data_IF_477776834953
#
_entry.id   IF_477776834953
#
_cell.length_a   1.000
_cell.length_b   1.000
_cell.length_c   1.000
_cell.angle_alpha   90.00
_cell.angle_beta   90.00
_cell.angle_gamma   90.00
#
_symmetry.space_group_name_H-M   'P 1'
#
loop_
_entity.id
_entity.type
_entity.pdbx_description
1 polymer ?
#
# COMPACT_ATOMS: atom_id res chain seq x y z
N UNK A 1 -32.85 16.75 3.51
CA UNK A 1 -31.87 15.30 2.96
C UNK A 1 -31.07 15.36 4.15
N UNK A 2 -30.82 14.45 5.30
CA UNK A 2 -29.83 14.58 6.32
C UNK A 2 -28.56 13.60 5.86
N UNK A 3 -28.19 13.99 5.62
CA UNK A 3 -26.59 13.09 5.64
C UNK A 3 -26.07 12.42 6.82
N UNK A 4 -26.37 10.90 6.93
CA UNK A 4 -25.76 9.53 7.56
C UNK A 4 -24.44 10.14 7.02
N UNK A 5 -23.60 10.43 7.97
CA UNK A 5 -22.34 10.09 7.76
C UNK A 5 -22.01 8.90 8.63
N UNK A 6 -21.95 7.76 7.98
CA UNK A 6 -21.46 6.42 8.51
C UNK A 6 -20.37 6.84 9.05
N UNK A 7 -20.51 6.40 10.48
CA UNK A 7 -19.16 6.29 11.62
C UNK A 7 -18.86 4.76 11.34
N UNK A 8 -17.40 4.67 10.83
CA UNK A 8 -17.12 3.37 10.80
C UNK A 8 -16.98 2.42 12.48
N UNK A 9 -18.00 1.36 12.40
CA UNK A 9 -17.34 0.84 12.98
C UNK A 9 -16.38 -0.05 14.37
N UNK A 10 -16.34 0.98 15.17
CA UNK A 10 -14.37 0.54 16.05
C UNK A 10 -14.96 -0.90 16.45
N UNK A 11 -14.30 -1.58 16.27
CA UNK A 11 -13.68 -2.78 17.06
C UNK A 11 -13.57 -2.33 18.23
N UNK A 12 -14.47 -2.91 19.00
CA UNK A 12 -14.01 -2.32 20.66
C UNK A 12 -12.46 -1.99 21.21
N UNK A 13 -11.64 -0.88 20.94
CA UNK A 13 -10.41 -0.71 21.46
C UNK A 13 -10.00 -2.04 22.70
N UNK A 14 -8.91 -2.39 22.62
CA UNK A 14 -8.47 -3.77 23.75
C UNK A 14 -8.22 -2.80 25.34
N UNK A 15 -8.11 -1.61 24.97
CA UNK A 15 -8.12 -0.66 25.98
C UNK A 15 -9.42 -0.37 27.22
N UNK A 16 -10.18 -0.61 26.21
CA UNK A 16 -11.89 -0.09 26.52
C UNK A 16 -12.32 -1.56 27.49
N UNK A 17 -11.56 -2.59 27.30
CA UNK A 17 -11.79 -3.96 28.04
C UNK A 17 -10.40 -4.10 28.97
N UNK A 18 -9.33 -3.66 29.02
CA UNK A 18 -8.75 -3.48 30.22
C UNK A 18 -8.83 -2.80 30.98
N UNK A 19 -9.49 -1.60 30.78
CA UNK A 19 -10.08 -0.47 31.82
C UNK A 19 -11.05 -0.48 32.76
N UNK A 20 -12.12 -1.46 32.03
CA UNK A 20 -13.25 -2.12 32.38
C UNK A 20 -12.62 -3.14 33.63
N UNK A 21 -12.12 -4.13 33.48
CA UNK A 21 -11.23 -4.90 34.32
C UNK A 21 -11.16 -4.34 35.54
N UNK A 22 -10.25 -3.32 34.89
CA UNK A 22 -9.41 -2.36 36.21
C UNK A 22 -10.64 -2.05 37.00
N UNK A 23 -10.91 -1.40 36.50
CA UNK A 23 -12.56 -0.71 37.59
C UNK A 23 -13.25 -1.53 37.93
N UNK A 24 -13.36 -2.80 37.44
CA UNK A 24 -14.27 -3.83 38.16
C UNK A 24 -13.46 -4.58 39.79
N UNK A 25 -12.12 -5.04 38.94
CA UNK A 25 -11.13 -5.01 39.96
C UNK A 25 -11.09 -3.70 41.08
N UNK A 26 -11.12 -2.72 41.37
CA UNK A 26 -11.16 -1.77 41.96
C UNK A 26 -12.28 -1.88 42.91
N UNK A 27 -13.46 -2.07 41.78
CA UNK A 27 -14.74 -2.04 42.51
C UNK A 27 -15.45 -2.65 43.75
N UNK A 28 -14.58 -4.06 42.84
CA UNK A 28 -14.46 -5.73 43.82
C UNK A 28 -13.85 -5.47 45.32
N UNK A 29 -12.46 -4.45 45.03
CA UNK A 29 -11.88 -4.64 46.26
C UNK A 29 -12.41 -3.56 47.57
N UNK A 30 -13.04 -2.83 46.81
CA UNK A 30 -13.44 -2.14 47.80
C UNK A 30 -14.70 -2.21 48.12
N UNK A 31 -15.96 -2.89 47.93
CA UNK A 31 -16.50 -3.89 48.22
C UNK A 31 -16.22 -4.61 49.23
N UNK A 32 -16.10 -4.63 51.04
CA UNK A 32 -15.79 -5.08 51.74
C UNK A 32 -17.63 -5.74 52.50
N UNK A 33 -18.06 -7.39 52.25
CA UNK A 33 -19.19 -7.66 52.71
C UNK A 33 -19.22 -7.34 53.88
N UNK A 34 -19.94 -6.75 54.14
CA UNK A 34 -20.62 -6.48 56.02
C UNK A 34 -20.00 -5.31 56.56
N UNK A 35 -19.65 -4.34 55.82
CA UNK A 35 -19.27 -3.08 56.37
C UNK A 35 -20.54 -2.21 56.10
N UNK A 36 -21.01 -1.27 56.97
CA UNK A 36 -22.20 -0.56 57.91
C UNK A 36 -21.40 0.58 57.06
N UNK A 37 -21.05 1.24 56.58
CA UNK A 37 -21.04 2.70 56.39
C UNK A 37 -21.60 3.47 57.71
N UNK A 38 -20.92 4.19 58.16
CA UNK A 38 -21.07 4.75 59.80
C UNK A 38 -21.54 6.42 59.83
N UNK A 39 -21.40 6.49 58.48
CA UNK A 39 -22.08 8.09 58.35
C UNK A 39 -22.66 7.93 56.77
N UNK A 40 -23.94 8.52 57.25
CA UNK A 40 -24.97 8.31 56.10
C UNK A 40 -24.23 9.63 54.73
N UNK A 41 -23.74 9.09 54.03
CA UNK A 41 -23.56 9.68 52.60
C UNK A 41 -24.92 9.29 51.82
N UNK A 42 -25.77 10.42 51.23
CA UNK A 42 -26.97 10.04 50.77
C UNK A 42 -26.10 9.31 49.63
N UNK A 43 -27.28 8.35 48.94
CA UNK A 43 -27.34 7.28 47.96
C UNK A 43 -27.30 8.14 46.77
N UNK A 44 -26.94 8.96 46.32
CA UNK A 44 -27.40 9.78 45.42
C UNK A 44 -25.69 10.16 44.57
N UNK A 45 -24.72 9.22 44.95
CA UNK A 45 -23.25 9.46 44.54
C UNK A 45 -23.55 9.15 43.43
N UNK A 46 -23.67 9.75 42.27
CA UNK A 46 -23.71 9.31 40.89
C UNK A 46 -22.14 8.94 40.43
N UNK A 47 -21.84 7.72 40.27
CA UNK A 47 -20.73 7.40 40.14
C UNK A 47 -20.24 7.89 38.80
N UNK A 48 -20.07 9.26 38.75
CA UNK A 48 -18.76 9.59 37.02
C UNK A 48 -18.03 8.52 37.02
N UNK A 49 -18.18 7.97 35.93
CA UNK A 49 -17.12 6.98 34.93
C UNK A 49 -15.92 8.14 35.61
N UNK A 50 -14.61 7.88 35.69
CA UNK A 50 -13.49 8.92 35.20
C UNK A 50 -13.58 9.01 33.44
N UNK A 51 -14.07 10.16 33.20
CA UNK A 51 -13.54 10.15 31.76
C UNK A 51 -12.14 9.40 30.72
N UNK A 52 -12.06 8.32 29.77
CA UNK A 52 -11.47 7.75 29.46
C UNK A 52 -10.34 9.07 28.99
N UNK A 53 -9.03 8.96 29.12
CA UNK A 53 -8.16 9.76 28.83
C UNK A 53 -8.09 9.64 27.35
N UNK A 54 -8.43 11.05 26.25
CA UNK A 54 -8.04 10.78 24.66
C UNK A 54 -6.76 10.09 24.59
N UNK A 55 -6.69 8.79 24.14
CA UNK A 55 -6.20 8.31 23.75
C UNK A 55 -5.50 8.34 21.96
N UNK A 56 -4.45 8.40 21.20
CA UNK A 56 -4.39 8.33 19.95
C UNK A 56 -4.79 7.09 19.24
N UNK A 57 -5.67 7.25 18.38
CA UNK A 57 -6.19 6.25 17.79
C UNK A 57 -4.64 5.75 16.67
N UNK A 58 -5.01 4.58 16.89
CA UNK A 58 -4.23 3.89 15.89
C UNK A 58 -4.11 4.03 14.06
N UNK A 59 -2.64 4.22 13.61
CA UNK A 59 -2.98 4.37 12.43
C UNK A 59 -3.81 3.48 11.49
N UNK A 60 -4.46 3.35 10.68
CA UNK A 60 -5.29 2.80 9.68
C UNK A 60 -4.31 1.77 9.06
N UNK A 61 -3.03 1.63 9.05
CA UNK A 61 -1.89 0.51 8.77
C UNK A 61 -1.99 -0.47 9.70
N UNK A 62 -1.82 0.07 11.21
CA UNK A 62 -2.12 -1.07 12.06
C UNK A 62 -2.99 -1.72 12.71
N UNK A 63 -4.19 -0.63 12.13
CA UNK A 63 -5.45 -1.25 12.37
C UNK A 63 -5.82 -2.39 12.04
N UNK A 64 -5.51 -2.26 10.39
CA UNK A 64 -5.66 -3.08 9.08
C UNK A 64 -4.87 -4.53 9.72
N UNK A 65 -3.33 -4.53 10.39
CA UNK A 65 -2.76 -5.30 10.08
C UNK A 65 -3.39 -6.54 11.99
N UNK A 66 -3.57 -5.44 12.71
CA UNK A 66 -4.30 -5.99 14.14
C UNK A 66 -5.34 -6.97 13.41
N UNK A 67 -6.02 -6.60 12.52
CA UNK A 67 -7.70 -7.06 11.92
C UNK A 67 -7.34 -8.26 11.40
N UNK A 68 -6.01 -8.70 10.36
CA UNK A 68 -5.69 -9.41 9.70
C UNK A 68 -4.99 -10.67 10.74
N UNK A 69 -4.46 -10.13 11.88
CA UNK A 69 -3.42 -10.71 13.20
C UNK A 69 -4.73 -11.59 13.93
N UNK A 70 -6.10 -11.02 13.99
CA UNK A 70 -6.97 -12.10 14.89
C UNK A 70 -8.07 -12.81 13.67
N UNK A 71 -8.40 -12.13 12.70
CA UNK A 71 -8.83 -12.68 11.68
C UNK A 71 -8.82 -13.48 10.63
N UNK A 72 -7.38 -13.42 9.82
CA UNK A 72 -6.30 -13.93 8.88
C UNK A 72 -6.71 -13.14 7.75
N UNK A 73 -7.86 -12.40 7.93
CA UNK A 73 -7.87 -11.28 6.43
C UNK A 73 -8.36 -10.01 6.91
N UNK A 74 -8.04 -9.10 6.02
CA UNK A 74 -8.70 -7.70 5.92
C UNK A 74 -9.73 -7.99 5.62
N UNK A 75 -10.42 -7.06 6.33
CA UNK A 75 -12.17 -6.91 6.85
C UNK A 75 -12.61 -5.39 6.34
N UNK A 76 -12.07 -4.41 6.72
CA UNK A 76 -11.93 -3.01 6.67
C UNK A 76 -11.50 -2.11 5.84
N UNK A 77 -10.80 -2.83 5.09
CA UNK A 77 -10.03 -1.62 3.82
C UNK A 77 -8.78 -3.43 3.17
N UNK A 78 -7.99 -2.60 1.95
CA UNK A 78 -7.16 -3.36 1.11
C UNK A 78 -6.06 -2.71 1.60
N UNK A 79 -4.88 -2.89 2.50
CA UNK A 79 -3.36 -2.18 2.79
C UNK A 79 -3.05 -2.06 1.32
N UNK A 80 -3.29 -2.60 0.18
CA UNK A 80 -2.85 -2.42 -1.17
C UNK A 80 -3.42 -1.29 -2.22
N UNK A 81 -4.50 -1.10 -1.37
CA UNK A 81 -5.22 -0.19 -2.41
C UNK A 81 -4.93 1.18 -2.30
N UNK A 82 -4.18 1.99 -1.40
CA UNK A 82 -3.30 3.56 -1.49
C UNK A 82 -2.17 3.55 -2.61
N UNK A 83 -2.10 2.17 -2.83
CA UNK A 83 -0.86 2.27 -4.28
C UNK A 83 -0.99 1.56 -5.22
N UNK A 84 -2.43 0.83 -5.70
CA UNK A 84 -3.13 0.61 -6.75
C UNK A 84 -2.75 1.43 -8.16
N UNK A 85 -3.21 2.49 -7.67
CA UNK A 85 -2.18 3.42 -8.90
C UNK A 85 -1.31 3.69 -9.66
N UNK A 86 -0.49 2.71 -8.44
CA UNK A 86 1.14 2.29 -8.87
C UNK A 86 1.04 1.56 -9.95
N UNK A 87 0.47 0.55 -9.92
CA UNK A 87 0.38 -0.67 -11.04
C UNK A 87 -0.37 -0.12 -12.12
N UNK A 88 -1.13 0.76 -12.14
CA UNK A 88 -1.85 1.36 -13.34
C UNK A 88 -0.62 2.02 -14.07
N UNK A 89 -0.22 3.49 -13.73
CA UNK A 89 0.92 4.21 -14.39
C UNK A 89 2.24 3.29 -14.65
N UNK A 90 3.04 2.02 -14.06
CA UNK A 90 3.62 1.27 -14.40
C UNK A 90 3.26 -0.05 -15.28
N UNK A 91 1.98 -0.02 -15.74
CA UNK A 91 1.87 -0.92 -16.38
C UNK A 91 2.05 -2.80 -15.58
N UNK A 92 2.11 -2.62 -14.17
CA UNK A 92 2.34 -3.99 -13.50
C UNK A 92 1.01 -4.62 -13.51
N UNK A 93 0.92 -5.96 -14.55
CA UNK A 93 0.09 -7.08 -14.57
C UNK A 93 -0.19 -7.37 -13.37
N UNK A 94 -1.74 -8.13 -13.29
CA UNK A 94 -2.32 -8.92 -12.22
C UNK A 94 -1.20 -9.93 -12.00
N UNK A 95 -1.61 -10.51 -10.82
CA UNK A 95 -0.63 -12.06 -10.77
C UNK A 95 -1.60 -13.00 -11.34
N UNK A 96 -3.07 -12.50 -11.68
CA UNK A 96 -4.05 -13.15 -12.37
C UNK A 96 -3.69 -13.50 -13.65
N UNK A 97 -2.82 -12.20 -14.23
CA UNK A 97 -2.55 -12.37 -15.97
C UNK A 97 -1.03 -13.09 -15.82
N UNK A 98 -0.53 -13.33 -15.18
CA UNK A 98 1.24 -13.91 -15.39
C UNK A 98 1.36 -15.00 -15.86
N UNK A 99 0.03 -16.05 -15.89
CA UNK A 99 -0.03 -17.14 -16.48
C UNK A 99 -0.25 -17.57 -18.36
N UNK A 100 -0.80 -16.26 -18.44
CA UNK A 100 -0.52 -15.81 -19.93
C UNK A 100 0.67 -15.11 -20.37
N UNK A 101 1.34 -14.84 -19.89
CA UNK A 101 2.65 -13.85 -20.17
C UNK A 101 4.01 -15.13 -20.59
N UNK A 102 4.57 -15.10 -21.59
CA UNK A 102 5.55 -16.08 -21.93
C UNK A 102 6.61 -16.00 -20.84
N UNK A 103 7.01 -17.36 -21.04
CA UNK A 103 8.42 -17.81 -20.17
C UNK A 103 9.32 -16.68 -20.26
N UNK A 104 10.25 -16.08 -19.06
CA UNK A 104 11.25 -15.66 -18.99
C UNK A 104 10.78 -13.96 -19.41
N UNK A 105 9.66 -13.61 -19.57
CA UNK A 105 9.28 -11.84 -19.96
C UNK A 105 9.83 -11.27 -18.42
N UNK A 106 10.23 -10.29 -18.68
CA UNK A 106 10.64 -9.41 -17.69
C UNK A 106 9.61 -8.72 -17.24
N UNK A 107 9.22 -8.23 -16.37
CA UNK A 107 7.95 -8.07 -15.38
C UNK A 107 8.30 -6.87 -13.96
N UNK A 108 7.86 -6.38 -14.04
CA UNK A 108 7.55 -5.68 -12.59
C UNK A 108 6.12 -6.55 -11.77
N UNK A 109 6.56 -6.50 -10.38
CA UNK A 109 5.30 -6.75 -9.67
C UNK A 109 5.34 -5.85 -8.41
N UNK A 110 4.20 -5.45 -7.93
CA UNK A 110 3.74 -4.73 -6.73
C UNK A 110 2.93 -5.12 -6.05
N UNK A 111 3.45 -5.72 -4.60
CA UNK A 111 2.40 -6.43 -3.51
C UNK A 111 3.13 -6.84 -2.33
N UNK A 112 1.98 -7.09 -1.40
CA UNK A 112 2.21 -7.03 -0.08
C UNK A 112 3.42 -8.64 0.01
N UNK A 113 4.25 -8.58 1.08
CA UNK A 113 4.61 -9.52 1.32
C UNK A 113 4.20 -10.04 2.52
N UNK A 114 3.62 -11.57 2.18
CA UNK A 114 3.42 -12.62 3.66
C UNK A 114 4.13 -13.24 3.31
N UNK A 115 4.86 -14.04 3.49
CA UNK A 115 5.71 -15.01 3.99
C UNK A 115 6.89 -15.02 3.34
N UNK A 116 8.02 -15.15 4.16
CA UNK A 116 9.64 -15.86 3.62
C UNK A 116 10.16 -16.83 3.91
N UNK A 117 10.79 -17.57 3.08
CA UNK A 117 11.33 -18.82 3.39
C UNK A 117 13.02 -19.32 3.20
N UNK A 118 13.82 -18.65 4.22
CA UNK A 118 14.98 -18.89 4.06
C UNK A 118 15.30 -20.14 3.54
N UNK A 119 16.33 -20.28 2.42
CA UNK A 119 16.53 -21.48 1.50
C UNK A 119 18.07 -21.71 1.66
N UNK A 120 18.93 -22.77 2.16
CA UNK A 120 20.48 -22.94 1.37
C UNK A 120 20.66 -23.55 -0.29
N UNK A 121 21.33 -23.04 -1.05
CA UNK A 121 21.36 -23.53 -2.19
C UNK A 121 22.91 -24.62 -2.14
N UNK A 122 22.67 -25.48 -3.12
CA UNK A 122 23.74 -26.41 -3.45
C UNK A 122 25.19 -26.54 -2.74
N UNK A 123 25.59 -24.94 -2.85
CA UNK A 123 26.80 -24.22 -2.51
C UNK A 123 26.94 -23.95 -1.12
N UNK A 124 25.79 -24.31 -0.11
CA UNK A 124 25.81 -23.40 0.93
C UNK A 124 25.36 -21.64 1.17
N UNK A 125 24.88 -20.97 -0.30
CA UNK A 125 24.77 -19.69 0.06
C UNK A 125 23.26 -19.75 0.22
N UNK A 126 22.95 -18.55 1.01
CA UNK A 126 21.48 -18.10 1.23
C UNK A 126 21.05 -17.68 0.12
N UNK A 127 19.85 -17.99 0.10
CA UNK A 127 18.67 -17.32 -0.57
C UNK A 127 17.24 -17.89 0.09
N UNK A 128 16.46 -17.04 -0.74
CA UNK A 128 14.89 -17.13 0.08
C UNK A 128 13.99 -17.00 -1.42
N UNK A 129 12.94 -18.31 -1.13
CA UNK A 129 11.46 -18.09 -1.59
C UNK A 129 10.69 -17.11 -0.70
N UNK A 130 10.03 -16.25 -1.66
CA UNK A 130 8.98 -15.17 -0.85
C UNK A 130 7.42 -14.96 -1.46
N UNK A 131 6.59 -15.15 -0.65
CA UNK A 131 5.41 -14.77 -1.37
C UNK A 131 4.76 -13.35 -1.55
N UNK A 132 4.13 -12.61 -2.17
CA UNK A 132 3.56 -11.43 -1.81
C UNK A 132 2.01 -11.95 -3.28
N UNK A 133 1.18 -10.68 -2.58
CA UNK A 133 -0.16 -11.16 -2.91
C UNK A 133 -0.39 -9.20 -3.37
N UNK A 134 -1.14 -9.07 -4.04
CA UNK A 134 -2.12 -8.07 -5.15
C UNK A 134 -3.42 -8.10 -4.37
N UNK A 135 -4.06 -7.75 -5.25
CA UNK A 135 -5.33 -7.75 -5.48
C UNK A 135 -6.38 -9.27 -5.94
N UNK A 136 -5.22 -9.91 -6.99
CA UNK A 136 -6.47 -10.33 -7.31
C UNK A 136 -5.61 -12.11 -6.86
N UNK A 137 -4.38 -12.07 -6.47
CA UNK A 137 -3.73 -13.41 -5.86
C UNK A 137 -2.25 -13.00 -5.36
N UNK A 138 -1.93 -14.01 -5.12
CA UNK A 138 -0.26 -14.54 -4.80
C UNK A 138 0.59 -14.80 -5.72
N UNK A 139 1.94 -14.34 -5.61
CA UNK A 139 2.77 -14.59 -6.73
C UNK A 139 4.48 -15.11 -5.87
N UNK A 140 4.79 -16.35 -6.31
CA UNK A 140 5.87 -16.94 -5.38
C UNK A 140 7.11 -16.08 -6.49
N UNK A 141 7.74 -15.53 -5.59
CA UNK A 141 9.28 -14.58 -5.83
C UNK A 141 10.34 -15.45 -5.45
N UNK A 142 11.48 -15.43 -6.34
CA UNK A 142 12.67 -16.04 -5.78
C UNK A 142 14.06 -15.17 -5.63
N UNK A 143 14.22 -14.90 -4.77
CA UNK A 143 15.72 -13.79 -4.42
C UNK A 143 16.52 -15.14 -4.23
N UNK A 144 17.68 -14.99 -5.50
CA UNK A 144 18.58 -15.55 -5.39
C UNK A 144 20.02 -15.08 -4.75
N UNK A 145 21.02 -15.65 -4.24
CA UNK A 145 21.82 -15.62 -3.06
C UNK A 145 22.32 -13.92 -3.26
N UNK A 146 22.57 -13.53 -4.59
CA UNK A 146 23.22 -11.91 -4.87
C UNK A 146 22.11 -11.21 -4.89
N UNK A 147 20.65 -11.19 -5.13
CA UNK A 147 19.87 -10.68 -4.70
C UNK A 147 19.13 -10.26 -2.98
N UNK A 148 19.45 -11.68 -2.57
CA UNK A 148 18.90 -11.76 -1.85
C UNK A 148 19.66 -10.78 0.15
N UNK A 149 21.28 -11.28 -0.26
CA UNK A 149 22.20 -10.17 0.13
C UNK A 149 21.55 -8.65 0.44
N UNK A 150 21.28 -8.30 -0.43
CA UNK A 150 20.56 -7.34 -0.82
C UNK A 150 19.36 -6.54 -0.07
N UNK A 151 18.68 -7.57 -0.32
CA UNK A 151 17.32 -7.65 0.27
C UNK A 151 16.84 -7.75 1.33
N UNK A 152 17.23 -9.00 2.11
CA UNK A 152 17.33 -9.65 3.68
C UNK A 152 16.29 -8.18 4.42
N UNK A 153 16.92 -7.31 4.75
CA UNK A 153 16.70 -6.13 5.76
C UNK A 153 15.10 -5.73 5.14
N UNK A 154 14.60 -5.52 3.95
CA UNK A 154 13.62 -5.26 3.39
C UNK A 154 12.56 -6.37 3.66
N UNK A 155 12.81 -7.43 3.48
CA UNK A 155 11.84 -8.60 3.81
C UNK A 155 10.98 -8.80 5.07
N UNK A 156 10.28 -7.15 5.15
CA UNK A 156 9.65 -7.73 6.22
C UNK A 156 8.37 -8.37 5.93
N UNK A 157 6.94 -8.91 7.07
CA UNK A 157 6.05 -9.18 6.65
C UNK A 157 4.84 -7.53 6.43
N UNK A 158 3.97 -8.15 6.01
CA UNK A 158 3.01 -6.82 5.46
C UNK A 158 4.01 -5.63 4.86
N UNK A 159 4.86 -5.58 4.24
CA UNK A 159 5.58 -4.72 3.98
C UNK A 159 5.10 -4.90 2.21
N UNK A 160 4.90 -3.49 1.98
CA UNK A 160 4.72 -3.29 -0.05
C UNK A 160 6.32 -3.25 -0.68
N UNK A 161 6.48 -4.35 -1.44
CA UNK A 161 7.29 -4.56 -2.13
C UNK A 161 7.05 -4.53 -3.77
N UNK A 162 7.96 -3.98 -4.43
CA UNK A 162 8.36 -3.64 -5.70
C UNK A 162 9.26 -4.69 -6.69
N UNK A 163 8.79 -5.76 -6.94
CA UNK A 163 9.81 -6.67 -7.74
C UNK A 163 10.12 -6.25 -9.02
N UNK A 164 11.31 -6.56 -9.60
CA UNK A 164 11.90 -6.66 -10.59
C UNK A 164 12.46 -7.48 -10.84
N UNK A 165 11.57 -8.67 -12.52
CA UNK A 165 12.82 -9.99 -12.43
C UNK A 165 11.94 -10.70 -13.93
N UNK A 166 12.20 -12.25 -13.56
CA UNK A 166 12.16 -12.85 -14.95
C UNK A 166 11.02 -13.70 -14.82
N UNK A 167 10.01 -13.90 -15.28
CA UNK A 167 8.88 -15.03 -15.01
C UNK A 167 9.58 -16.57 -15.58
N UNK A 168 9.19 -17.63 -14.72
CA UNK A 168 9.43 -18.93 -14.31
C UNK A 168 8.11 -19.54 -14.58
N UNK A 169 7.48 -20.26 -15.87
CA UNK A 169 6.83 -21.27 -15.72
C UNK A 169 7.01 -22.50 -15.14
N UNK A 170 6.50 -23.38 -14.39
CA UNK A 170 6.62 -24.40 -14.17
C UNK A 170 5.42 -25.71 -14.10
N UNK A 171 5.08 -26.72 -13.84
CA UNK A 171 3.97 -27.52 -13.90
C UNK A 171 3.57 -27.03 -12.17
N UNK A 172 3.96 -26.30 -11.62
CA UNK A 172 3.52 -26.19 -10.18
C UNK A 172 3.09 -24.68 -9.98
N UNK A 173 3.13 -24.07 -11.24
CA UNK A 173 3.21 -22.19 -11.66
C UNK A 173 3.90 -21.71 -11.76
N UNK A 174 3.31 -20.05 -11.57
CA UNK A 174 4.31 -19.14 -12.18
C UNK A 174 4.97 -18.92 -11.06
N UNK A 175 6.30 -18.25 -11.36
CA UNK A 175 7.13 -17.80 -9.94
C UNK A 175 8.15 -16.41 -10.51
N UNK A 176 8.69 -15.52 -10.09
CA UNK A 176 9.07 -14.31 -10.27
C UNK A 176 10.48 -14.34 -9.86
N UNK A 177 11.52 -14.49 -10.67
CA UNK A 177 13.05 -14.72 -10.55
C UNK A 177 13.40 -13.21 -10.16
N UNK A 178 13.92 -12.82 -9.01
CA UNK A 178 13.73 -11.34 -8.93
C UNK A 178 15.33 -11.17 -9.89
N UNK A 179 15.63 -9.88 -10.02
CA UNK A 179 16.59 -9.35 -10.12
C UNK A 179 17.10 -8.24 -9.39
N UNK A 180 15.98 -7.61 -8.97
CA UNK A 180 15.33 -6.25 -8.00
C UNK A 180 14.54 -6.16 -6.82
N UNK A 181 14.46 -5.93 -5.95
CA UNK A 181 13.50 -5.56 -5.25
C UNK A 181 13.43 -4.27 -4.58
N UNK A 182 12.61 -3.11 -4.41
CA UNK A 182 12.80 -2.04 -3.95
C UNK A 182 11.47 -2.01 -2.37
N UNK A 183 11.72 -1.43 -1.20
CA UNK A 183 10.45 -0.67 -0.98
C UNK A 183 9.92 0.43 -1.44
N UNK A 184 8.47 0.47 -0.55
CA UNK A 184 7.43 1.82 -1.48
C UNK A 184 8.51 2.73 -2.00
N UNK A 185 9.23 3.53 -0.40
CA UNK A 185 9.72 4.85 -0.56
C UNK A 185 11.14 4.71 -1.57
N UNK A 186 11.86 3.61 -1.55
CA UNK A 186 12.54 3.56 -3.08
C UNK A 186 11.78 3.68 -4.42
N UNK A 187 11.09 3.16 -4.25
CA UNK A 187 10.15 3.22 -5.74
C UNK A 187 9.60 4.34 -5.95
N UNK A 188 9.39 5.17 -5.12
CA UNK A 188 8.98 6.47 -4.69
C UNK A 188 9.84 7.68 -5.28
N UNK A 189 11.08 7.55 -4.76
CA UNK A 189 12.22 8.09 -4.63
C UNK A 189 13.14 7.85 -6.31
N UNK A 190 12.83 6.74 -6.60
CA UNK A 190 13.12 6.36 -7.89
C UNK A 190 12.27 7.61 -9.19
N UNK A 191 10.82 7.19 -8.68
CA UNK A 191 9.60 7.68 -9.58
C UNK A 191 9.75 9.65 -9.80
N UNK A 192 10.49 10.00 -8.12
CA UNK A 192 10.64 11.38 -8.61
C UNK A 192 11.88 12.17 -9.51
N UNK A 193 12.42 11.09 -10.26
CA UNK A 193 13.71 10.99 -11.07
C UNK A 193 12.92 11.00 -12.05
N UNK A 194 12.59 10.04 -12.21
CA UNK A 194 11.36 9.71 -13.41
C UNK A 194 10.87 11.04 -14.64
N UNK A 195 10.67 10.28 -15.83
CA UNK A 195 9.16 10.90 -16.20
C UNK A 195 7.99 10.50 -16.66
N UNK A 196 6.99 11.29 -15.97
CA UNK A 196 5.97 11.00 -16.50
C UNK A 196 5.41 11.68 -17.64
N UNK A 197 5.08 10.61 -18.85
CA UNK A 197 4.99 10.82 -20.06
C UNK A 197 3.24 10.86 -20.30
N UNK A 198 2.92 11.36 -21.30
CA UNK A 198 1.33 11.21 -22.11
C UNK A 198 2.12 10.87 -23.16
N UNK A 199 0.83 10.28 -23.84
CA UNK A 199 0.88 9.56 -25.26
C UNK A 199 -0.46 10.04 -26.14
N UNK A 200 0.38 10.81 -27.02
CA UNK A 200 -0.96 11.79 -27.57
C UNK A 200 -0.11 11.89 -28.92
N UNK A 201 -1.35 12.50 -29.99
CA UNK A 201 -1.30 12.99 -31.34
C UNK A 201 -0.41 14.22 -31.34
N UNK A 202 0.41 14.93 -32.33
CA UNK A 202 0.25 16.12 -32.01
C UNK A 202 -0.72 17.34 -32.52
N UNK A 203 -1.77 16.68 -32.78
CA UNK A 203 -2.82 17.25 -32.78
C UNK A 203 -3.99 17.52 -31.65
N UNK A 204 -3.75 17.09 -30.56
CA UNK A 204 -4.71 16.73 -29.54
C UNK A 204 -3.91 18.17 -28.61
N UNK A 205 -3.61 18.89 -28.94
CA UNK A 205 -3.54 20.46 -28.55
C UNK A 205 -4.21 20.47 -27.31
N UNK A 206 -5.67 20.65 -27.15
CA UNK A 206 -6.79 20.95 -26.21
C UNK A 206 -6.57 19.47 -24.40
N UNK A 207 -5.94 18.28 -24.62
CA UNK A 207 -5.85 17.28 -24.40
C UNK A 207 -4.39 18.09 -23.60
N UNK A 208 -3.21 18.11 -24.04
CA UNK A 208 -2.10 18.38 -24.25
C UNK A 208 -2.20 20.12 -22.86
N UNK A 209 -3.44 20.59 -22.90
CA UNK A 209 -3.37 21.94 -22.33
C UNK A 209 -3.66 21.71 -21.00
N UNK A 210 -5.09 20.60 -20.77
CA UNK A 210 -5.85 19.71 -19.85
C UNK A 210 -4.49 18.90 -18.82
N UNK A 211 -3.81 18.65 -19.66
CA UNK A 211 -2.55 17.75 -18.92
C UNK A 211 -1.99 18.43 -18.08
N UNK A 212 -1.45 19.80 -18.56
CA UNK A 212 -0.57 20.56 -17.95
C UNK A 212 -1.16 21.72 -16.66
N UNK A 213 -2.36 21.63 -16.74
CA UNK A 213 -3.41 21.86 -15.85
C UNK A 213 -3.60 21.16 -14.62
N UNK A 214 -3.75 20.01 -15.11
CA UNK A 214 -3.44 18.97 -14.18
C UNK A 214 -2.20 19.05 -13.26
N UNK A 215 -1.33 19.07 -14.13
CA UNK A 215 -0.08 18.67 -13.21
C UNK A 215 0.52 20.43 -12.60
N UNK A 216 -0.02 21.12 -12.95
CA UNK A 216 0.36 22.48 -12.21
C UNK A 216 -0.56 22.36 -10.41
N UNK A 217 -1.81 21.94 -10.75
CA UNK A 217 -2.73 21.48 -9.47
C UNK A 217 -1.47 20.55 -8.45
N UNK A 218 -1.47 19.78 -9.40
CA UNK A 218 -0.77 18.48 -8.12
C UNK A 218 0.89 18.55 -8.58
N UNK A 219 1.43 19.64 -8.48
CA UNK A 219 2.75 19.71 -8.70
C UNK A 219 3.96 18.81 -7.54
N UNK A 220 4.76 18.90 -8.44
CA UNK A 220 5.86 17.91 -7.43
C UNK A 220 7.05 17.64 -8.35
N UNK A 221 7.63 16.48 -8.42
CA UNK A 221 8.98 16.45 -8.51
C UNK A 221 9.18 15.62 -9.91
N UNK A 222 8.17 14.76 -10.03
CA UNK A 222 8.35 13.65 -11.82
C UNK A 222 8.12 14.99 -12.94
N UNK A 223 8.92 15.02 -13.15
CA UNK A 223 9.35 15.70 -14.55
C UNK A 223 7.92 15.13 -15.51
N UNK A 224 7.18 16.32 -16.38
CA UNK A 224 6.29 15.78 -17.37
C UNK A 224 6.76 15.80 -18.63
N UNK A 225 6.29 14.74 -19.63
CA UNK A 225 6.97 14.77 -20.82
C UNK A 225 5.05 14.50 -21.63
N UNK A 226 5.63 14.39 -23.09
CA UNK A 226 4.48 14.38 -24.07
C UNK A 226 5.26 13.22 -25.08
N UNK A 227 4.76 12.04 -25.41
CA UNK A 227 5.19 11.14 -26.62
C UNK A 227 4.05 11.58 -27.70
N UNK A 228 4.29 12.25 -28.57
CA UNK A 228 3.64 12.62 -29.95
C UNK A 228 3.87 11.09 -30.24
N UNK A 229 2.97 10.06 -30.74
CA UNK A 229 2.72 9.44 -31.49
C UNK A 229 3.01 9.12 -33.16
N UNK A 230 2.63 10.33 -33.47
CA UNK A 230 2.29 10.29 -35.17
C UNK A 230 3.99 11.14 -35.60
N UNK A 231 4.83 11.77 -34.79
CA UNK A 231 6.29 12.23 -34.66
C UNK A 231 6.85 11.66 -34.38
N UNK A 232 6.63 10.26 -33.86
CA UNK A 232 7.85 9.21 -32.58
C UNK A 232 8.67 10.10 -32.12
N UNK A 233 7.88 11.31 -31.19
CA UNK A 233 9.04 12.61 -30.71
C UNK A 233 8.53 13.05 -29.58
N UNK A 234 9.52 12.56 -28.29
CA UNK A 234 9.06 13.28 -26.81
C UNK A 234 9.24 14.49 -26.90
N UNK A 235 8.53 15.56 -26.21
CA UNK A 235 8.17 16.70 -25.98
C UNK A 235 8.50 17.25 -24.51
N UNK A 236 8.67 18.35 -23.97
CA UNK A 236 8.22 18.95 -22.84
C UNK A 236 7.77 20.38 -23.14
N UNK A 237 6.52 20.30 -22.15
CA UNK A 237 6.06 21.38 -21.76
C UNK A 237 7.13 22.80 -21.96
N UNK A 238 6.76 24.16 -22.72
CA UNK A 238 7.36 25.07 -22.64
C UNK A 238 8.01 25.59 -21.32
N UNK A 239 7.27 25.40 -20.16
CA UNK A 239 7.22 26.32 -19.04
C UNK A 239 7.62 24.51 -18.17
N UNK A 240 8.44 24.18 -17.44
CA UNK A 240 9.01 22.99 -16.96
C UNK A 240 7.89 22.64 -16.29
N UNK A 241 7.33 21.66 -15.90
CA UNK A 241 6.07 21.23 -15.52
C UNK A 241 6.75 19.50 -14.95
N UNK A 242 6.30 19.77 -13.21
CA UNK A 242 6.50 18.57 -12.57
C UNK A 242 5.36 18.06 -12.02
N UNK A 243 5.17 16.77 -11.67
CA UNK A 243 3.78 16.29 -11.40
C UNK A 243 4.33 15.56 -9.77
N UNK A 244 3.34 15.75 -8.81
CA UNK A 244 3.37 14.04 -7.66
C UNK A 244 2.69 13.19 -8.08
N UNK A 245 3.15 12.26 -8.36
CA UNK A 245 2.85 10.68 -8.09
C UNK A 245 1.78 10.68 -6.91
N UNK A 246 1.14 10.80 -7.12
CA UNK A 246 -0.16 9.83 -6.31
C UNK A 246 -1.31 9.42 -6.53
N UNK A 247 -2.27 9.00 -5.98
CA UNK A 247 -3.88 8.73 -6.13
C UNK A 247 -4.37 9.46 -6.66
N UNK A 248 -4.64 11.08 -6.53
CA UNK A 248 -5.24 11.79 -6.87
C UNK A 248 -5.11 12.47 -8.13
N UNK A 249 -3.72 12.40 -8.39
CA UNK A 249 -2.96 13.08 -9.65
C UNK A 249 -3.59 11.68 -10.90
N UNK A 250 -3.14 10.66 -10.21
CA UNK A 250 -3.54 9.39 -11.53
C UNK A 250 -5.27 9.48 -12.10
N UNK A 251 -5.99 9.71 -10.79
CA UNK A 251 -7.53 9.55 -11.43
C UNK A 251 -7.33 10.77 -12.07
N UNK A 252 -7.19 12.25 -11.84
CA UNK A 252 -7.31 13.39 -12.60
C UNK A 252 -6.97 12.94 -13.42
N UNK A 253 -6.08 12.62 -13.74
CA UNK A 253 -5.33 12.13 -15.65
C UNK A 253 -6.09 11.30 -16.41
N UNK A 254 -6.76 10.31 -15.32
CA UNK A 254 -7.43 8.80 -16.22
C UNK A 254 -8.94 9.49 -16.19
N UNK A 255 -9.50 10.94 -15.86
CA UNK A 255 -10.55 11.15 -16.45
C UNK A 255 -10.47 11.64 -18.03
N UNK A 256 -9.16 12.04 -18.13
CA UNK A 256 -9.04 12.77 -19.62
C UNK A 256 -7.94 11.39 -20.75
N UNK A 257 -7.34 10.98 -19.86
CA UNK A 257 -6.53 9.82 -20.70
C UNK A 257 -6.12 8.14 -20.36
N UNK A 258 -6.65 7.48 -21.10
CA UNK A 258 -6.41 5.82 -20.76
C UNK A 258 -4.87 5.19 -20.01
N UNK A 259 -5.66 4.49 -19.51
CA UNK A 259 -3.97 3.98 -19.18
C UNK A 259 -2.94 3.36 -19.81
N UNK A 260 -3.29 3.39 -21.22
CA UNK A 260 -2.15 2.83 -22.23
C UNK A 260 -1.74 4.49 -22.49
N UNK A 261 -2.23 5.39 -22.46
CA UNK A 261 -1.82 6.55 -23.12
C UNK A 261 -0.62 7.06 -22.15
N UNK A 262 -0.97 6.90 -20.75
CA UNK A 262 -0.62 7.43 -19.03
C UNK A 262 0.55 6.42 -18.67
N UNK A 263 2.06 6.81 -18.65
CA UNK A 263 3.17 5.86 -18.46
C UNK A 263 4.18 6.93 -17.66
N UNK A 264 5.38 5.93 -16.80
CA UNK A 264 6.59 6.26 -16.45
C UNK A 264 7.59 5.95 -17.19
N UNK A 265 8.32 6.80 -17.60
CA UNK A 265 9.82 6.31 -18.63
C UNK A 265 10.77 6.78 -16.84
N UNK A 266 11.71 5.55 -16.78
CA UNK A 266 12.86 5.75 -16.07
C UNK A 266 13.75 5.79 -16.75
N UNK A 267 14.57 7.01 -15.94
CA UNK A 267 16.08 7.28 -16.92
C UNK A 267 17.25 5.99 -16.28
#
# INVERSE_FOLDING_TARGET
>A
MRNITHKPITLFPYTTLFRSLSAAKETAATQVVGQMQLFGGDATGSWQRPAPEPLEEFSPAELLRMEREVTGMYLSGNPFQPVQYLCRLLHVPASTELSDLPEQAEIAFLGILQSVKPHLTKKQERMCFFQMEDETGTLECVAFPNVFRAIQQKLQPDTILWCKGRLSVQESGVSLLCSSVLTLEELQKQLSRAKFCIKLSSTDTDRMQQAIQIAAKYSGETALCFYLTDQKKMIQPKQKQSIAISAESEQAFSTIFTSSELGILQV
#
